data_IF_960210242729
#
_entry.id   IF_960210242729
#
_cell.length_a   1.000
_cell.length_b   1.000
_cell.length_c   1.000
_cell.angle_alpha   90.00
_cell.angle_beta   90.00
_cell.angle_gamma   90.00
#
_symmetry.space_group_name_H-M   'P 1'
#
loop_
_entity.id
_entity.type
_entity.pdbx_description
1 polymer ?
#
# COMPACT_ATOMS: atom_id res chain seq x y z
N UNK A 1 6.17 32.92 3.90
CA UNK A 1 7.76 32.92 4.55
C UNK A 1 8.15 32.84 3.50
N UNK A 2 9.55 33.65 3.15
CA UNK A 2 10.66 33.68 2.46
C UNK A 2 11.90 32.57 2.45
N UNK A 3 12.86 32.90 1.68
CA UNK A 3 13.43 31.14 1.71
C UNK A 3 14.64 31.20 2.92
N UNK A 4 14.21 32.52 3.52
CA UNK A 4 15.38 32.24 4.77
C UNK A 4 14.41 32.12 6.01
N UNK A 5 13.42 31.54 5.75
CA UNK A 5 12.29 31.46 7.11
C UNK A 5 11.56 32.49 7.48
N UNK A 6 11.72 33.47 7.44
CA UNK A 6 10.88 34.90 8.12
C UNK A 6 9.86 35.50 6.94
N UNK A 7 8.84 35.76 7.84
CA UNK A 7 7.61 36.66 7.15
C UNK A 7 8.25 37.40 5.71
N UNK A 8 7.96 37.35 4.60
CA UNK A 8 7.27 37.66 3.56
C UNK A 8 7.06 38.96 3.81
N UNK A 9 7.80 40.32 2.58
CA UNK A 9 7.70 41.80 3.24
C UNK A 9 5.92 42.14 2.90
N UNK A 10 5.58 41.43 2.10
CA UNK A 10 4.34 41.68 1.00
C UNK A 10 3.42 40.52 2.02
N UNK A 11 3.68 39.73 2.93
CA UNK A 11 2.30 38.95 3.79
C UNK A 11 2.04 39.76 5.01
N UNK A 12 0.49 39.99 5.01
CA UNK A 12 -0.18 40.35 5.98
C UNK A 12 0.28 39.16 6.75
N UNK A 13 -0.23 39.55 8.54
CA UNK A 13 -0.42 39.00 9.84
C UNK A 13 -1.42 39.78 10.50
N UNK A 14 -1.40 39.18 11.55
CA UNK A 14 -2.05 39.24 12.91
C UNK A 14 -3.20 37.36 13.00
N UNK A 15 -4.39 37.86 14.01
CA UNK A 15 -5.36 36.60 14.59
C UNK A 15 -6.05 35.52 13.41
N UNK A 16 -6.20 35.97 12.17
CA UNK A 16 -6.79 35.36 10.91
C UNK A 16 -5.57 34.66 10.69
N UNK A 17 -4.20 34.27 10.69
CA UNK A 17 -3.19 33.66 9.76
C UNK A 17 -2.80 32.08 11.15
N UNK A 18 -3.42 31.12 10.66
CA UNK A 18 -3.21 29.77 11.31
C UNK A 18 -1.96 28.98 11.21
N UNK A 19 -1.33 29.39 9.79
CA UNK A 19 -0.09 28.55 9.45
C UNK A 19 0.67 29.15 8.46
N UNK A 20 2.07 29.51 8.54
CA UNK A 20 2.58 29.70 7.81
C UNK A 20 3.26 28.59 6.75
N UNK A 21 3.53 29.23 5.37
CA UNK A 21 4.35 28.35 4.45
C UNK A 21 5.42 28.84 3.09
N UNK A 22 5.87 28.33 2.71
CA UNK A 22 6.91 29.26 1.81
C UNK A 22 6.20 29.75 0.93
N UNK A 23 5.89 31.24 0.50
CA UNK A 23 5.51 32.07 -0.08
C UNK A 23 6.38 32.74 -1.40
N UNK A 24 7.85 32.69 -1.25
CA UNK A 24 8.55 33.02 -1.95
C UNK A 24 9.12 34.61 -1.30
N UNK A 25 9.97 35.30 -2.06
CA UNK A 25 10.36 36.85 -1.66
C UNK A 25 10.97 37.27 -2.45
N UNK A 26 11.59 39.01 -2.82
CA UNK A 26 12.44 39.10 -3.28
C UNK A 26 13.83 38.51 -4.14
N UNK A 27 14.74 37.76 -3.03
CA UNK A 27 15.84 36.84 -3.06
C UNK A 27 15.05 35.80 -3.65
N UNK A 28 14.34 34.77 -3.68
CA UNK A 28 14.00 33.62 -4.11
C UNK A 28 12.64 33.66 -4.29
N UNK A 29 12.01 33.20 -5.51
CA UNK A 29 10.25 33.06 -5.68
C UNK A 29 10.19 31.60 -5.74
N UNK A 30 9.20 30.97 -5.82
CA UNK A 30 9.12 29.81 -5.84
C UNK A 30 8.69 29.57 -7.64
N UNK A 31 9.36 28.14 -7.98
CA UNK A 31 9.47 27.77 -8.60
C UNK A 31 8.63 26.75 -9.47
N UNK A 32 7.39 27.61 -10.49
CA UNK A 32 6.16 26.55 -10.65
C UNK A 32 6.44 26.53 -12.51
N UNK A 33 5.29 25.51 -13.00
CA UNK A 33 5.19 25.76 -14.11
C UNK A 33 4.05 26.69 -14.30
N UNK A 34 3.83 27.14 -15.65
CA UNK A 34 2.71 28.81 -15.87
C UNK A 34 2.78 28.74 -17.51
N UNK A 35 1.61 29.46 -17.98
CA UNK A 35 1.51 29.49 -19.39
C UNK A 35 2.10 30.69 -19.94
N UNK A 36 3.05 31.00 -21.02
CA UNK A 36 3.52 32.04 -21.72
C UNK A 36 1.99 32.89 -22.51
N UNK A 37 1.72 34.04 -21.51
CA UNK A 37 0.86 34.41 -22.07
C UNK A 37 0.82 34.84 -23.79
N UNK A 38 2.45 35.27 -23.97
CA UNK A 38 2.69 35.80 -25.57
C UNK A 38 2.86 34.30 -26.31
N UNK A 39 3.19 33.23 -25.79
CA UNK A 39 3.27 32.28 -27.01
C UNK A 39 2.48 30.70 -27.14
N UNK A 40 1.00 30.97 -25.31
CA UNK A 40 0.77 30.05 -25.23
C UNK A 40 1.51 28.90 -24.77
N UNK A 41 2.49 28.94 -24.78
CA UNK A 41 3.38 27.45 -24.28
C UNK A 41 3.64 27.33 -22.52
N UNK A 42 4.00 26.29 -22.14
CA UNK A 42 4.31 26.00 -20.84
C UNK A 42 5.87 26.63 -20.98
N UNK A 43 5.65 27.02 -19.58
CA UNK A 43 7.36 27.16 -19.48
C UNK A 43 6.97 27.60 -17.69
N UNK A 44 8.97 27.59 -17.14
CA UNK A 44 8.69 27.72 -15.74
C UNK A 44 9.15 29.32 -15.14
N UNK A 45 8.70 28.97 -14.26
CA UNK A 45 8.83 31.38 -13.92
C UNK A 45 8.07 30.98 -12.41
N UNK A 46 9.15 31.37 -11.67
CA UNK A 46 9.58 32.31 -10.31
C UNK A 46 8.18 33.16 -10.43
N UNK A 47 7.28 33.32 -8.75
CA UNK A 47 6.49 33.60 -8.23
C UNK A 47 6.30 34.10 -6.95
N UNK A 48 6.37 34.92 -6.05
CA UNK A 48 5.95 35.29 -5.21
C UNK A 48 4.07 35.39 -4.32
N UNK A 49 3.81 35.09 -3.59
CA UNK A 49 2.54 35.26 -2.55
C UNK A 49 2.13 34.61 -1.90
N UNK A 50 1.34 35.07 -0.70
CA UNK A 50 0.58 34.08 -0.72
C UNK A 50 -0.52 33.06 -0.94
N UNK A 51 -0.58 33.43 -2.13
CA UNK A 51 -1.36 32.35 -3.30
C UNK A 51 -0.13 31.35 -3.54
N UNK A 52 0.89 31.53 -3.46
CA UNK A 52 2.23 30.73 -3.50
C UNK A 52 2.65 29.75 -2.41
N UNK A 53 1.59 30.50 -1.15
CA UNK A 53 2.04 29.07 0.18
C UNK A 53 0.77 28.81 0.24
N UNK A 54 -0.54 29.17 -0.14
CA UNK A 54 -1.47 28.60 0.20
C UNK A 54 -1.25 26.79 -0.60
N UNK A 55 -0.83 26.70 -1.50
CA UNK A 55 -0.93 25.26 -2.05
C UNK A 55 0.16 24.30 -1.74
N UNK A 56 1.27 24.83 -1.16
CA UNK A 56 2.49 24.01 0.12
C UNK A 56 1.32 23.29 0.95
N UNK A 57 0.40 24.56 1.68
CA UNK A 57 -0.56 23.82 3.03
C UNK A 57 -1.64 22.90 2.46
N UNK A 58 -1.91 23.11 1.40
CA UNK A 58 -3.19 22.74 0.60
C UNK A 58 -2.66 21.30 0.08
N UNK A 59 -1.49 21.06 -0.06
CA UNK A 59 -0.19 19.71 -0.95
C UNK A 59 0.00 18.98 0.45
N UNK A 60 0.51 19.47 1.93
CA UNK A 60 0.46 18.60 2.91
C UNK A 60 -0.89 17.88 3.43
N UNK A 61 -1.56 19.01 3.59
CA UNK A 61 -3.01 18.53 3.36
C UNK A 61 -3.82 17.69 3.06
N UNK A 62 -3.45 17.09 1.66
CA UNK A 62 -3.63 16.62 0.56
C UNK A 62 -2.84 15.18 0.85
N UNK A 63 -1.66 15.07 1.79
CA UNK A 63 -0.59 14.12 2.01
C UNK A 63 -1.29 13.12 3.70
N UNK A 64 -1.72 14.15 4.47
CA UNK A 64 -2.46 13.67 5.68
C UNK A 64 -3.33 12.89 5.35
N UNK A 65 -4.15 13.09 4.35
CA UNK A 65 -5.54 12.79 3.81
C UNK A 65 -5.29 11.76 2.97
N UNK A 66 -3.64 11.17 2.11
CA UNK A 66 -3.49 9.93 2.08
C UNK A 66 -3.87 8.90 3.21
N UNK A 67 -2.57 9.22 3.90
CA UNK A 67 -2.97 8.19 5.12
C UNK A 67 -3.98 8.23 5.85
N UNK A 68 -5.48 8.29 4.69
CA UNK A 68 -6.61 7.61 5.79
C UNK A 68 -7.32 8.96 6.28
N UNK A 69 -6.95 9.83 7.22
CA UNK A 69 -7.57 11.16 8.15
C UNK A 69 -8.73 11.49 6.56
N UNK A 70 -9.25 11.78 6.99
CA UNK A 70 -11.01 11.73 5.96
C UNK A 70 -11.29 13.33 7.29
N UNK A 71 -11.34 13.80 8.04
CA UNK A 71 -11.91 14.67 8.62
C UNK A 71 -11.05 15.86 8.51
N UNK A 72 -11.32 16.58 7.77
CA UNK A 72 -11.21 17.81 7.71
C UNK A 72 -10.80 18.91 8.94
N UNK A 73 -11.72 18.77 10.19
CA UNK A 73 -10.77 19.14 11.24
C UNK A 73 -9.62 18.52 12.21
N UNK A 74 -9.55 17.09 11.72
CA UNK A 74 -8.87 16.54 12.36
C UNK A 74 -7.33 16.68 10.76
N UNK A 75 -7.65 17.41 10.12
CA UNK A 75 -6.54 17.06 9.23
C UNK A 75 -5.68 18.40 9.51
N UNK A 76 -6.94 19.62 10.28
CA UNK A 76 -6.53 21.34 10.42
C UNK A 76 -5.47 20.88 11.37
N UNK A 77 -6.00 20.24 12.47
CA UNK A 77 -5.05 20.02 14.04
C UNK A 77 -4.22 19.31 13.83
N UNK A 78 -4.05 18.53 12.89
CA UNK A 78 -2.79 17.81 12.53
C UNK A 78 -1.46 18.48 11.70
N UNK A 79 -2.14 19.47 10.85
CA UNK A 79 -1.33 21.06 10.52
C UNK A 79 -0.66 21.50 11.76
N UNK A 80 -2.24 21.91 12.62
CA UNK A 80 -1.41 23.03 13.35
C UNK A 80 -0.09 22.29 14.52
N UNK A 81 -0.27 21.39 15.42
CA UNK A 81 0.00 20.30 16.09
C UNK A 81 1.66 20.49 15.35
N UNK A 82 1.63 19.71 14.59
CA UNK A 82 2.84 19.72 13.66
C UNK A 82 3.79 20.61 12.89
N UNK A 83 3.28 22.30 12.67
CA UNK A 83 4.05 23.19 12.76
C UNK A 83 5.28 23.50 13.48
N UNK A 84 5.98 23.62 12.87
CA UNK A 84 7.33 24.44 13.72
C UNK A 84 6.64 25.65 14.25
N UNK A 85 7.11 25.84 15.48
CA UNK A 85 6.70 26.74 16.58
C UNK A 85 8.09 27.79 16.25
N UNK A 86 7.46 29.03 16.18
CA UNK A 86 7.99 30.14 15.84
C UNK A 86 8.26 31.42 17.34
N UNK A 87 9.30 30.98 18.06
CA UNK A 87 9.63 31.73 19.19
C UNK A 87 9.16 33.14 18.93
N UNK A 88 8.52 33.59 19.79
CA UNK A 88 8.67 35.13 20.36
C UNK A 88 8.26 35.86 19.36
N UNK A 89 6.99 35.26 18.58
CA UNK A 89 6.12 36.13 17.52
C UNK A 89 5.02 36.53 17.86
N UNK A 90 5.13 37.47 18.90
CA UNK A 90 4.02 38.35 19.44
C UNK A 90 3.19 38.93 18.96
N UNK A 91 3.33 39.22 17.33
CA UNK A 91 2.23 39.88 16.14
C UNK A 91 1.88 38.70 15.56
N UNK A 92 1.83 37.61 15.74
CA UNK A 92 1.26 36.58 14.90
C UNK A 92 1.31 36.58 13.61
N UNK A 93 2.64 36.66 13.38
CA UNK A 93 3.25 36.78 11.94
C UNK A 93 2.82 35.27 11.41
N UNK A 94 3.48 34.01 12.40
CA UNK A 94 3.13 32.15 11.40
C UNK A 94 1.83 31.96 12.40
N UNK A 95 1.25 32.10 13.25
CA UNK A 95 -0.09 31.49 13.41
C UNK A 95 0.49 30.66 13.95
N UNK A 96 0.08 29.14 14.29
CA UNK A 96 0.65 28.11 14.97
C UNK A 96 2.10 27.63 14.61
N UNK A 97 3.00 27.96 13.32
CA UNK A 97 4.10 28.61 13.10
C UNK A 97 4.10 27.94 11.72
N UNK A 98 5.23 27.28 11.70
CA UNK A 98 5.90 26.92 10.09
C UNK A 98 5.44 25.35 9.40
N UNK A 99 5.39 25.37 8.13
CA UNK A 99 4.49 24.73 7.75
C UNK A 99 5.68 23.07 7.89
N UNK A 100 5.07 21.77 8.84
CA UNK A 100 6.80 21.01 8.40
C UNK A 100 5.84 19.42 8.26
N UNK A 101 5.93 18.89 6.53
CA UNK A 101 5.90 18.23 5.88
C UNK A 101 5.17 16.75 6.75
N UNK A 102 6.93 16.70 6.99
CA UNK A 102 7.35 15.68 7.46
C UNK A 102 6.72 15.04 9.16
N UNK A 103 6.77 16.11 10.32
CA UNK A 103 5.56 16.13 11.24
C UNK A 103 4.55 15.66 11.53
N UNK A 104 3.97 16.23 10.69
CA UNK A 104 2.42 16.26 9.81
C UNK A 104 2.00 15.37 9.62
N UNK A 105 3.09 14.13 8.47
CA UNK A 105 2.59 12.33 8.22
C UNK A 105 3.12 11.45 9.13
N UNK A 106 3.98 12.13 10.28
CA UNK A 106 4.31 11.25 11.57
C UNK A 106 3.50 11.43 12.53
N UNK A 107 2.60 12.58 13.04
CA UNK A 107 1.70 12.49 13.70
C UNK A 107 0.12 12.07 12.74
N UNK A 108 -0.46 11.86 11.77
CA UNK A 108 -1.12 11.48 10.90
C UNK A 108 -1.24 9.96 11.01
N UNK A 109 0.08 9.05 11.23
CA UNK A 109 0.57 7.79 11.13
C UNK A 109 -0.02 7.50 12.81
N UNK A 110 0.69 7.89 13.47
CA UNK A 110 0.90 7.82 14.81
C UNK A 110 -0.87 7.56 15.92
N UNK A 111 -1.51 8.51 14.75
CA UNK A 111 -2.86 7.88 15.40
C UNK A 111 -3.88 7.08 14.93
N UNK A 112 -3.59 6.00 14.08
CA UNK A 112 -4.32 4.94 13.22
C UNK A 112 -3.18 3.62 13.78
N UNK A 113 -4.11 3.32 15.09
CA UNK A 113 -4.02 1.67 15.02
C UNK A 113 -3.98 0.43 13.86
N UNK A 114 -2.52 0.38 13.35
CA UNK A 114 -2.67 -0.21 11.98
C UNK A 114 -3.80 -1.69 11.52
N UNK A 115 -4.57 -1.39 12.07
CA UNK A 115 -5.22 -2.99 12.64
C UNK A 115 -6.78 -2.14 11.87
N UNK A 116 -6.74 -1.31 11.32
CA UNK A 116 -8.51 -1.15 10.65
C UNK A 116 -8.81 -2.28 9.91
N UNK A 117 -10.32 -2.84 10.50
CA UNK A 117 -10.88 -3.46 9.22
C UNK A 117 -11.03 -2.97 7.74
N UNK A 118 -9.83 -2.43 7.68
CA UNK A 118 -10.29 -2.51 6.01
C UNK A 118 -10.19 -3.27 4.83
N UNK A 119 -10.76 -3.20 3.67
CA UNK A 119 -10.66 -3.78 2.29
C UNK A 119 -9.37 -5.39 2.28
N UNK A 120 -8.70 -4.17 2.16
CA UNK A 120 -7.19 -5.59 2.36
C UNK A 120 -7.36 -6.31 3.17
N UNK A 121 -7.34 -6.29 4.31
CA UNK A 121 -7.34 -7.23 5.63
C UNK A 121 -8.32 -8.23 5.23
N UNK A 122 -9.76 -7.59 4.81
CA UNK A 122 -11.15 -8.44 4.85
C UNK A 122 -10.74 -9.31 3.80
N UNK A 123 -10.36 -9.28 2.45
CA UNK A 123 -9.73 -9.86 1.59
C UNK A 123 -8.84 -11.01 1.35
N UNK A 124 -7.42 -10.63 2.69
CA UNK A 124 -6.77 -11.39 2.84
C UNK A 124 -7.63 -12.38 4.04
N UNK A 125 -8.51 -12.15 4.72
CA UNK A 125 -9.01 -12.78 5.52
C UNK A 125 -10.15 -13.67 4.70
N UNK A 126 -10.37 -13.53 3.91
CA UNK A 126 -11.54 -14.26 3.30
C UNK A 126 -10.58 -15.53 2.45
N UNK A 127 -9.68 -14.51 1.86
CA UNK A 127 -8.26 -15.76 1.17
C UNK A 127 -8.25 -17.13 1.84
N UNK A 128 -8.11 -16.35 3.41
CA UNK A 128 -7.59 -17.79 4.17
C UNK A 128 -8.53 -18.58 4.75
N UNK A 129 -9.61 -18.04 4.87
CA UNK A 129 -11.25 -18.90 5.05
C UNK A 129 -11.63 -19.60 3.71
N UNK A 130 -11.66 -19.20 2.54
CA UNK A 130 -11.51 -19.92 1.30
C UNK A 130 -10.84 -20.93 1.50
N UNK A 131 -9.61 -21.03 2.08
CA UNK A 131 -8.48 -22.22 1.77
C UNK A 131 -8.45 -23.14 2.98
N UNK A 132 -9.10 -22.68 4.10
CA UNK A 132 -9.65 -23.55 4.95
C UNK A 132 -11.19 -24.50 4.50
N UNK A 133 -11.90 -23.46 3.88
CA UNK A 133 -13.13 -24.24 3.63
C UNK A 133 -12.51 -25.58 2.44
N UNK A 134 -11.47 -25.31 1.49
CA UNK A 134 -10.91 -26.25 0.78
C UNK A 134 -10.37 -27.36 1.66
N UNK A 135 -9.33 -26.84 2.53
CA UNK A 135 -9.04 -27.99 3.56
C UNK A 135 -10.06 -28.93 4.02
N UNK A 136 -11.06 -28.25 4.68
CA UNK A 136 -12.52 -29.33 4.96
C UNK A 136 -12.46 -30.85 3.53
N UNK A 137 -12.62 -30.44 2.64
CA UNK A 137 -12.68 -31.54 1.85
C UNK A 137 -11.95 -32.52 1.70
N UNK A 138 -10.67 -32.11 2.11
CA UNK A 138 -9.31 -33.14 2.02
C UNK A 138 -9.18 -33.54 3.03
N UNK A 139 -10.05 -33.33 4.19
CA UNK A 139 -9.70 -32.96 5.84
C UNK A 139 -9.30 -34.57 6.56
N UNK A 140 -9.63 -35.62 5.83
CA UNK A 140 -9.52 -37.15 6.18
C UNK A 140 -7.97 -37.23 6.08
N UNK A 141 -6.98 -36.74 4.99
CA UNK A 141 -6.53 -37.63 4.38
C UNK A 141 -4.86 -36.63 4.59
N UNK A 142 -5.08 -35.06 5.36
CA UNK A 142 -4.38 -34.14 5.53
C UNK A 142 -3.73 -34.39 7.12
N UNK A 143 -2.31 -34.20 7.20
CA UNK A 143 -1.55 -34.05 8.68
C UNK A 143 -1.94 -32.73 8.68
N UNK A 144 -2.57 -32.19 10.01
CA UNK A 144 -2.27 -30.51 10.34
C UNK A 144 -0.60 -30.36 10.86
N UNK A 145 0.35 -29.98 10.03
CA UNK A 145 1.25 -29.84 10.79
C UNK A 145 1.90 -28.24 10.52
N UNK A 146 2.80 -27.57 11.30
CA UNK A 146 3.21 -26.57 11.45
C UNK A 146 3.44 -26.25 9.58
N UNK A 147 4.14 -27.02 8.71
CA UNK A 147 4.02 -26.52 7.57
C UNK A 147 2.96 -26.68 6.89
N UNK A 148 2.08 -27.37 6.57
CA UNK A 148 0.67 -27.16 6.05
C UNK A 148 0.28 -25.79 6.35
N UNK A 149 0.42 -25.19 7.96
CA UNK A 149 -0.39 -23.74 8.08
C UNK A 149 0.71 -23.25 7.34
N UNK A 150 1.92 -22.97 7.25
CA UNK A 150 2.68 -22.20 6.65
C UNK A 150 2.79 -22.24 4.73
N UNK A 151 1.94 -23.01 4.45
CA UNK A 151 2.20 -23.11 3.31
C UNK A 151 0.26 -22.47 2.67
N UNK A 152 -0.45 -22.84 3.72
CA UNK A 152 -1.81 -22.61 3.61
C UNK A 152 -1.36 -20.93 3.62
N UNK A 153 -0.90 -20.90 4.47
CA UNK A 153 -0.45 -18.88 4.46
C UNK A 153 0.61 -18.10 3.58
N UNK A 154 1.32 -18.97 2.98
CA UNK A 154 1.93 -18.14 2.26
C UNK A 154 1.15 -18.43 0.54
N UNK A 155 0.55 -19.50 0.62
CA UNK A 155 -0.45 -19.12 -0.78
C UNK A 155 -1.45 -18.57 -0.80
N UNK A 156 -2.06 -18.31 0.34
CA UNK A 156 -3.27 -17.34 0.22
C UNK A 156 -3.52 -16.17 0.83
N UNK A 157 -2.71 -15.81 1.94
CA UNK A 157 -2.49 -14.22 2.50
C UNK A 157 -1.17 -14.05 2.17
N UNK A 158 -0.12 -14.50 2.48
CA UNK A 158 0.98 -13.95 2.72
C UNK A 158 1.02 -13.89 4.24
N UNK A 159 2.33 -13.09 5.05
CA UNK A 159 2.46 -12.58 6.17
C UNK A 159 2.07 -11.49 6.25
N UNK A 160 0.89 -10.62 5.95
CA UNK A 160 0.04 -9.87 5.69
C UNK A 160 0.30 -8.64 7.03
N UNK A 161 0.23 -9.05 7.99
CA UNK A 161 0.41 -8.57 9.62
C UNK A 161 2.31 -8.15 9.42
N UNK A 162 2.97 -8.12 8.65
CA UNK A 162 4.35 -7.86 8.43
C UNK A 162 3.93 -5.99 7.40
N UNK A 163 3.05 -5.93 6.94
CA UNK A 163 2.83 -4.62 6.23
C UNK A 163 2.85 -3.69 7.35
N UNK A 164 2.49 -4.15 8.43
CA UNK A 164 2.37 -3.20 9.64
C UNK A 164 3.72 -2.37 10.37
N UNK A 165 5.00 -3.30 10.21
CA UNK A 165 6.16 -3.05 10.35
C UNK A 165 6.78 -2.13 9.24
N UNK A 166 6.18 -0.19 9.59
CA UNK A 166 7.38 0.41 8.27
C UNK A 166 8.61 0.98 8.81
N UNK A 167 9.76 0.71 8.43
CA UNK A 167 11.14 0.74 8.87
C UNK A 167 11.22 1.72 7.88
N UNK A 168 11.72 2.99 8.52
CA UNK A 168 11.92 4.17 7.92
C UNK A 168 13.49 3.93 7.06
N UNK A 169 13.71 4.66 6.58
CA UNK A 169 14.94 4.48 5.54
C UNK A 169 15.77 3.30 5.17
N UNK A 170 14.41 2.10 5.17
CA UNK A 170 14.81 1.13 4.78
C UNK A 170 14.38 0.64 3.10
N UNK A 171 14.42 -0.60 2.07
CA UNK A 171 14.02 -0.36 0.83
C UNK A 171 13.04 -1.64 1.47
N UNK A 172 11.55 -0.84 1.44
CA UNK A 172 10.27 -1.54 2.16
C UNK A 172 9.75 -2.72 1.36
N UNK A 173 10.68 -3.30 -0.16
CA UNK A 173 10.23 -4.56 -1.14
C UNK A 173 10.31 -5.24 -0.65
N UNK A 174 10.91 -5.94 0.27
CA UNK A 174 11.19 -7.46 0.94
C UNK A 174 10.26 -7.99 1.60
N UNK A 175 10.24 -6.52 2.26
CA UNK A 175 8.76 -6.63 3.39
C UNK A 175 7.72 -6.70 2.34
N UNK A 176 7.37 -6.20 1.70
CA UNK A 176 6.18 -6.19 0.49
C UNK A 176 6.09 -7.37 -0.03
N UNK A 177 6.89 -8.22 -0.25
CA UNK A 177 7.01 -9.59 -0.81
C UNK A 177 6.82 -10.83 -0.22
N UNK A 178 7.45 -10.79 1.39
CA UNK A 178 7.11 -11.69 2.41
C UNK A 178 5.31 -11.40 2.94
N UNK A 179 5.42 -10.31 2.67
CA UNK A 179 3.73 -9.99 3.30
C UNK A 179 2.76 -10.47 2.44
N UNK A 180 3.13 -10.12 1.16
CA UNK A 180 2.33 -10.60 -0.23
C UNK A 180 2.07 -12.38 0.08
N UNK A 181 0.71 -12.41 -0.60
CA UNK A 181 0.41 -14.04 -1.17
C UNK A 181 1.60 -14.23 -2.53
N UNK A 182 1.76 -15.48 -2.35
CA UNK A 182 2.41 -16.17 -3.71
C UNK A 182 2.25 -15.83 -5.19
N UNK A 183 0.45 -15.70 -5.27
CA UNK A 183 0.23 -15.48 -6.46
C UNK A 183 0.43 -13.97 -6.33
N UNK A 184 0.61 -13.04 -5.50
CA UNK A 184 1.01 -11.49 -5.89
C UNK A 184 2.47 -10.78 -5.89
N UNK A 185 3.82 -11.96 -6.19
CA UNK A 185 4.69 -11.51 -5.82
C UNK A 185 5.04 -11.20 -7.28
N UNK A 186 4.17 -10.95 -8.31
CA UNK A 186 4.77 -10.55 -9.63
C UNK A 186 4.60 -8.86 -9.57
N UNK A 187 3.58 -8.90 -8.77
CA UNK A 187 3.36 -7.18 -8.33
C UNK A 187 4.17 -6.46 -7.69
N UNK A 188 4.35 -7.41 -6.58
CA UNK A 188 5.77 -6.87 -5.75
C UNK A 188 7.10 -6.05 -6.37
N UNK A 189 7.39 -7.11 -7.37
CA UNK A 189 8.45 -6.86 -7.67
C UNK A 189 8.53 -6.39 -8.67
N UNK A 190 7.45 -6.06 -9.63
CA UNK A 190 7.49 -5.01 -10.87
C UNK A 190 6.31 -3.88 -10.69
N UNK A 191 5.93 -3.88 -9.49
CA UNK A 191 5.16 -2.46 -8.94
C UNK A 191 3.55 -2.00 -10.27
N UNK A 192 3.66 -3.23 -10.83
CA UNK A 192 2.16 -3.16 -11.46
C UNK A 192 0.53 -3.55 -10.73
N UNK A 193 -0.40 -2.83 -10.51
CA UNK A 193 -1.69 -3.16 -10.60
C UNK A 193 -2.03 -4.34 -10.71
N UNK A 194 -1.88 -4.88 -11.77
CA UNK A 194 -2.60 -6.30 -12.66
C UNK A 194 -1.58 -7.45 -12.50
N UNK A 195 -2.32 -8.36 -12.00
CA UNK A 195 -1.67 -9.90 -11.45
C UNK A 195 -1.00 -10.65 -12.51
N UNK A 196 0.17 -11.03 -11.89
CA UNK A 196 0.51 -11.81 -12.90
C UNK A 196 0.64 -13.00 -13.43
N UNK A 197 -0.06 -13.06 -14.49
CA UNK A 197 -0.55 -14.91 -14.50
C UNK A 197 0.77 -15.84 -14.41
N UNK A 198 2.05 -15.78 -14.60
CA UNK A 198 2.88 -16.88 -13.68
C UNK A 198 2.71 -17.31 -12.68
N UNK A 199 2.66 -16.22 -11.48
CA UNK A 199 2.58 -16.16 -10.62
C UNK A 199 1.28 -16.44 -9.45
N UNK A 200 0.20 -15.93 -10.29
CA UNK A 200 -1.34 -16.37 -10.15
C UNK A 200 -1.88 -17.84 -10.96
N UNK A 201 -0.59 -18.79 -11.01
CA UNK A 201 -1.07 -20.37 -11.52
C UNK A 201 -0.94 -21.33 -10.64
N UNK A 202 -0.75 -22.61 -11.02
CA UNK A 202 -0.61 -23.88 -9.93
C UNK A 202 0.84 -24.08 -10.78
N UNK A 203 1.74 -23.42 -11.10
CA UNK A 203 3.20 -23.69 -10.99
C UNK A 203 3.46 -23.64 -9.96
N UNK A 204 3.77 -22.58 -8.92
CA UNK A 204 4.79 -22.55 -7.77
C UNK A 204 4.10 -23.61 -6.97
N UNK A 205 3.09 -23.86 -6.97
CA UNK A 205 2.48 -25.19 -6.00
C UNK A 205 3.54 -26.36 -6.77
N UNK A 206 2.96 -26.56 -7.84
CA UNK A 206 3.75 -27.94 -8.90
C UNK A 206 4.65 -27.97 -8.70
N UNK A 207 6.12 -26.87 -9.05
CA UNK A 207 7.34 -27.11 -8.49
C UNK A 207 7.55 -27.50 -7.37
N UNK A 208 6.89 -26.85 -5.98
CA UNK A 208 6.96 -27.38 -4.75
C UNK A 208 6.55 -28.68 -4.41
N UNK A 209 5.44 -29.42 -4.81
CA UNK A 209 5.05 -30.39 -4.74
C UNK A 209 5.69 -31.73 -5.16
N UNK A 210 6.58 -31.39 -6.51
CA UNK A 210 7.69 -32.13 -7.81
C UNK A 210 9.18 -32.01 -6.64
N UNK A 211 9.17 -30.65 -5.99
CA UNK A 211 10.39 -31.02 -4.64
C UNK A 211 10.37 -31.73 -3.60
N UNK A 212 9.20 -31.49 -3.26
CA UNK A 212 8.86 -31.87 -2.08
C UNK A 212 8.12 -33.10 -1.45
N UNK A 213 7.50 -33.33 -2.33
CA UNK A 213 6.44 -35.02 -2.43
C UNK A 213 7.12 -36.35 -1.82
N UNK A 214 8.47 -36.50 -2.02
CA UNK A 214 9.46 -37.44 -1.53
C UNK A 214 9.80 -37.20 -0.09
N UNK A 215 9.76 -36.05 0.57
CA UNK A 215 10.21 -35.86 1.98
C UNK A 215 8.70 -35.85 2.91
N UNK A 216 8.69 -36.67 3.99
CA UNK A 216 7.44 -37.09 4.88
C UNK A 216 6.65 -35.80 5.10
N UNK A 217 7.45 -35.15 5.85
CA UNK A 217 7.07 -33.64 6.82
C UNK A 217 7.47 -32.38 5.71
N UNK A 218 7.76 -32.50 4.65
CA UNK A 218 8.07 -31.05 3.50
C UNK A 218 6.53 -31.02 2.42
N UNK A 219 6.23 -32.20 2.12
CA UNK A 219 5.38 -32.85 1.03
C UNK A 219 3.94 -31.76 1.81
N UNK A 220 3.73 -31.41 2.96
CA UNK A 220 2.71 -30.72 3.90
C UNK A 220 3.20 -29.50 3.64
N UNK A 221 4.41 -28.42 3.04
CA UNK A 221 4.52 -27.74 2.90
C UNK A 221 3.75 -27.05 1.47
N UNK A 222 4.13 -27.92 0.68
CA UNK A 222 3.61 -28.22 -1.00
C UNK A 222 1.92 -28.03 -1.13
N UNK A 223 1.68 -29.00 -0.14
CA UNK A 223 0.05 -29.13 0.10
C UNK A 223 -1.04 -28.04 0.69
N UNK A 224 -0.58 -27.54 1.52
CA UNK A 224 -0.82 -26.56 2.26
C UNK A 224 -0.54 -25.43 1.19
N UNK A 225 0.35 -25.19 0.64
CA UNK A 225 0.89 -24.18 -0.64
C UNK A 225 -0.59 -23.81 -1.47
N UNK A 226 -0.47 -25.51 -2.12
CA UNK A 226 -1.33 -25.35 -3.13
C UNK A 226 -2.88 -25.37 -2.67
N UNK A 227 -3.20 -25.53 -1.35
CA UNK A 227 -4.42 -25.07 -1.02
C UNK A 227 -4.83 -23.96 -0.91
N UNK A 228 -3.70 -23.15 -0.37
CA UNK A 228 -3.78 -21.61 0.08
C UNK A 228 -3.84 -20.98 -1.39
N UNK A 229 -2.89 -21.60 -2.56
CA UNK A 229 -3.11 -21.03 -3.87
C UNK A 229 -4.39 -20.91 -4.40
N UNK A 230 -4.98 -22.05 -4.31
CA UNK A 230 -6.26 -22.18 -4.85
C UNK A 230 -7.48 -20.92 -4.05
N UNK A 231 -7.40 -21.15 -2.23
CA UNK A 231 -7.95 -20.03 -2.37
C UNK A 231 -7.68 -18.74 -2.46
N UNK A 232 -6.26 -18.19 -2.65
CA UNK A 232 -6.28 -17.14 -3.51
C UNK A 232 -6.96 -16.80 -5.31
N UNK A 233 -6.89 -17.71 -5.33
CA UNK A 233 -7.15 -17.55 -6.72
C UNK A 233 -8.77 -17.52 -7.09
N UNK A 234 -9.19 -18.62 -6.13
CA UNK A 234 -11.05 -18.27 -6.17
C UNK A 234 -11.22 -16.78 -5.65
N UNK A 235 -11.24 -16.15 -4.80
CA UNK A 235 -11.24 -14.64 -4.53
C UNK A 235 -11.07 -13.91 -5.49
N UNK A 236 -9.67 -13.75 -5.87
CA UNK A 236 -9.46 -13.13 -6.94
C UNK A 236 -10.34 -13.28 -7.77
N UNK A 237 -10.95 -14.30 -8.74
CA UNK A 237 -12.10 -14.41 -9.19
C UNK A 237 -12.85 -12.92 -9.55
N UNK A 238 -13.44 -12.91 -8.55
CA UNK A 238 -14.46 -12.01 -7.94
C UNK A 238 -14.33 -10.51 -7.68
N UNK A 239 -12.78 -10.45 -7.19
CA UNK A 239 -12.37 -9.10 -6.48
C UNK A 239 -11.81 -8.52 -7.91
N UNK A 240 -10.61 -8.85 -8.22
CA UNK A 240 -9.63 -8.04 -8.98
C UNK A 240 -9.15 -9.30 -9.71
N UNK A 241 -10.06 -9.35 -10.67
CA UNK A 241 -9.35 -10.79 -11.94
C UNK A 241 -8.77 -10.50 -13.24
N UNK A 242 -8.30 -8.76 -12.81
CA UNK A 242 -7.57 -7.91 -14.16
C UNK A 242 -5.90 -8.98 -14.17
N UNK A 243 -5.32 -9.44 -15.23
CA UNK A 243 -4.07 -10.37 -15.09
C UNK A 243 -3.53 -9.28 -16.26
N UNK A 244 -1.84 -9.33 -15.91
CA UNK A 244 -1.01 -8.68 -17.24
C UNK A 244 -1.30 -9.60 -18.44
N UNK A 245 -1.08 -9.23 -19.89
CA UNK A 245 -0.88 -9.78 -20.62
C UNK A 245 -2.24 -10.40 -21.05
N UNK A 246 -3.23 -11.01 -20.31
CA UNK A 246 -4.73 -11.54 -20.65
C UNK A 246 -5.83 -10.00 -20.27
N UNK A 247 -6.63 -10.07 -21.59
CA UNK A 247 -7.34 -8.83 -21.34
C UNK A 247 -8.45 -9.04 -20.29
N UNK A 248 -8.77 -8.00 -19.65
CA UNK A 248 -9.91 -8.16 -18.49
C UNK A 248 -10.90 -8.76 -18.76
N UNK A 249 -12.16 -8.87 -17.94
CA UNK A 249 -13.16 -9.72 -17.49
C UNK A 249 -12.81 -11.69 -17.53
N UNK A 250 -13.84 -12.18 -18.49
CA UNK A 250 -14.09 -13.51 -18.32
C UNK A 250 -12.94 -14.34 -18.68
N UNK A 251 -11.77 -13.76 -19.48
CA UNK A 251 -11.26 -14.97 -19.98
C UNK A 251 -9.80 -15.24 -18.81
N UNK A 252 -9.74 -14.08 -17.93
CA UNK A 252 -8.86 -13.77 -17.20
C UNK A 252 -9.49 -14.54 -15.88
N UNK A 253 -10.74 -14.59 -15.85
CA UNK A 253 -11.75 -15.38 -14.59
C UNK A 253 -11.74 -16.50 -15.24
N UNK A 254 -11.55 -17.17 -16.21
CA UNK A 254 -11.62 -18.26 -16.06
C UNK A 254 -9.52 -19.15 -16.33
N UNK A 255 -9.10 -18.31 -16.81
CA UNK A 255 -7.85 -18.66 -16.53
C UNK A 255 -7.49 -19.04 -15.16
N UNK A 256 -8.19 -17.87 -14.05
CA UNK A 256 -7.90 -18.12 -12.47
C UNK A 256 -8.65 -19.36 -11.84
N UNK A 257 -9.87 -19.56 -12.55
CA UNK A 257 -10.86 -20.70 -12.04
C UNK A 257 -9.79 -22.17 -12.35
N UNK A 258 -9.20 -22.48 -14.01
CA UNK A 258 -8.72 -23.68 -14.16
C UNK A 258 -7.50 -23.77 -13.42
N UNK A 259 -6.64 -22.22 -12.63
CA UNK A 259 -5.69 -22.59 -12.10
C UNK A 259 -5.80 -23.16 -10.52
N UNK A 260 -6.68 -22.30 -9.79
CA UNK A 260 -7.14 -22.91 -8.57
C UNK A 260 -8.23 -24.22 -8.69
N UNK A 261 -8.57 -24.87 -9.74
CA UNK A 261 -8.67 -26.46 -9.93
C UNK A 261 -8.03 -27.23 -10.01
N UNK A 262 -6.66 -26.71 -10.92
CA UNK A 262 -5.71 -27.34 -10.91
C UNK A 262 -4.66 -27.93 -9.52
N UNK A 263 -5.28 -26.73 -8.83
CA UNK A 263 -3.80 -26.70 -7.55
C UNK A 263 -4.68 -27.87 -6.57
N UNK A 264 -5.94 -27.61 -6.88
CA UNK A 264 -6.84 -28.77 -5.96
C UNK A 264 -6.37 -30.10 -6.56
N UNK A 265 -6.35 -30.45 -7.59
CA UNK A 265 -6.44 -31.63 -8.53
C UNK A 265 -4.87 -32.33 -7.86
N UNK A 266 -3.62 -31.09 -8.20
CA UNK A 266 -2.41 -31.38 -7.75
C UNK A 266 -2.49 -32.04 -6.18
N UNK A 267 -3.68 -31.55 -5.13
CA UNK A 267 -3.34 -32.22 -3.63
C UNK A 267 -4.10 -33.38 -3.90
N UNK A 268 -5.34 -33.50 -4.09
CA UNK A 268 -6.10 -35.23 -4.49
C UNK A 268 -5.03 -36.05 -5.33
N UNK A 269 -3.90 -35.71 -6.34
CA UNK A 269 -2.96 -36.68 -6.57
C UNK A 269 -2.05 -36.84 -5.39
N UNK A 270 -1.47 -35.90 -4.77
CA UNK A 270 -0.49 -35.91 -3.86
C UNK A 270 -0.99 -36.99 -2.55
N UNK A 271 -2.33 -36.79 -2.32
CA UNK A 271 -2.82 -37.97 -1.17
C UNK A 271 -3.42 -39.06 -1.51
N UNK A 272 -2.69 -39.62 -2.69
CA UNK A 272 -2.92 -40.92 -3.56
C UNK A 272 -1.75 -41.81 -3.14
N UNK A 273 -0.98 -41.06 -3.38
CA UNK A 273 0.66 -41.80 -3.29
C UNK A 273 1.45 -41.71 -1.70
N UNK A 274 0.59 -41.01 -0.45
CA UNK A 274 0.90 -41.18 0.65
C UNK A 274 0.53 -42.58 0.91
#
# INVERSE_FOLDING_TARGET
MNANNEKAFYSNYGVGVDISAPGGGQDKKILQETIDPSSGQAKMAGFMGTSMASPHVAGVAALIRSTGVKDPEKIRKILEESAREVENDKLNYYGFGQLDAEAAIKLAKKGQFPLRLDHDLLMKLLMLAVAYVFTALFSKSIRFTALFHLGIVLGSCGFFLLKLVDIFDVPQWPLRLVSSPLGQWGNAIQGSVDINPIFASVLIPFCLMALLLGNRDAKWLAVGTSIGMAGFLTVTIFTSPDLWLLSSGLVSQIFLGVNALLCLALVNLSLKES
#
